data_IF_896248340244
#
_entry.id   IF_896248340244
#
_cell.length_a   1.000
_cell.length_b   1.000
_cell.length_c   1.000
_cell.angle_alpha   90.00
_cell.angle_beta   90.00
_cell.angle_gamma   90.00
#
_symmetry.space_group_name_H-M   'P 1'
#
loop_
_entity.id
_entity.type
_entity.pdbx_description
1 polymer ?
#
# COMPACT_ATOMS: atom_id res chain seq x y z
N UNK A 1 6.81 23.16 -51.71
CA UNK A 1 6.02 23.32 -51.74
C UNK A 1 6.08 21.93 -50.36
N UNK A 2 6.20 22.04 -49.43
CA UNK A 2 7.55 20.95 -48.53
C UNK A 2 7.48 22.34 -46.99
N UNK A 3 6.52 22.39 -46.39
CA UNK A 3 6.58 23.48 -45.19
C UNK A 3 5.86 22.78 -44.02
N UNK A 4 4.97 21.26 -43.82
CA UNK A 4 4.02 21.05 -43.39
C UNK A 4 3.88 19.46 -42.57
N UNK A 5 5.69 18.53 -42.93
CA UNK A 5 5.29 17.16 -42.41
C UNK A 5 6.66 17.34 -41.63
N UNK A 6 7.64 18.36 -41.71
CA UNK A 6 8.97 18.41 -40.85
C UNK A 6 8.76 18.73 -39.28
N UNK A 7 7.88 19.74 -38.80
CA UNK A 7 7.08 19.85 -37.70
C UNK A 7 6.47 18.88 -36.61
N UNK A 8 5.80 17.85 -37.54
CA UNK A 8 5.55 16.85 -36.71
C UNK A 8 6.63 15.80 -36.04
N UNK A 9 7.76 15.75 -36.40
CA UNK A 9 8.89 14.92 -36.70
C UNK A 9 9.75 15.32 -35.29
N UNK A 10 9.97 16.50 -35.14
CA UNK A 10 11.10 17.44 -34.24
C UNK A 10 10.15 18.13 -32.91
N UNK A 11 8.53 17.55 -32.67
CA UNK A 11 8.12 17.18 -31.09
C UNK A 11 7.90 16.10 -30.40
N UNK A 12 8.41 15.13 -31.93
CA UNK A 12 8.61 13.35 -30.92
C UNK A 12 9.57 13.21 -30.08
N UNK A 13 11.11 13.98 -30.54
CA UNK A 13 12.11 13.64 -29.85
C UNK A 13 12.41 14.49 -28.56
N UNK A 14 12.08 15.74 -28.59
CA UNK A 14 12.44 16.64 -27.00
C UNK A 14 11.97 15.61 -26.06
N UNK A 15 10.78 14.36 -26.32
CA UNK A 15 10.58 13.51 -24.96
C UNK A 15 10.89 12.25 -24.45
N UNK A 16 12.16 12.69 -25.35
CA UNK A 16 13.19 11.24 -25.13
C UNK A 16 14.47 11.83 -24.58
N UNK A 17 14.60 13.15 -24.80
CA UNK A 17 16.11 13.69 -24.28
C UNK A 17 15.91 14.08 -22.13
N UNK A 18 14.77 13.64 -22.11
CA UNK A 18 14.69 13.85 -20.43
C UNK A 18 15.46 12.27 -19.77
N UNK A 19 15.53 11.58 -20.85
CA UNK A 19 16.41 10.18 -20.61
C UNK A 19 18.05 11.19 -20.27
N UNK A 20 18.72 11.16 -19.29
CA UNK A 20 20.14 11.26 -18.93
C UNK A 20 20.60 12.80 -19.28
N UNK A 21 20.30 13.99 -18.17
CA UNK A 21 20.70 14.98 -17.79
C UNK A 21 21.38 15.53 -16.89
N UNK A 22 21.53 14.88 -15.25
CA UNK A 22 22.10 15.56 -14.32
C UNK A 22 21.52 15.97 -13.64
N UNK A 23 21.93 16.42 -12.31
CA UNK A 23 21.63 17.16 -10.84
C UNK A 23 20.64 16.86 -10.72
N UNK A 24 20.33 16.26 -9.46
CA UNK A 24 20.75 16.07 -8.48
C UNK A 24 21.48 14.74 -7.53
N UNK A 25 22.08 14.19 -7.10
CA UNK A 25 21.68 12.82 -6.00
C UNK A 25 20.63 13.82 -4.88
N UNK A 26 19.30 12.88 -5.32
CA UNK A 26 18.68 13.40 -3.92
C UNK A 26 18.66 12.18 -3.45
N UNK A 27 19.78 12.20 -2.57
CA UNK A 27 20.50 11.11 -1.39
C UNK A 27 18.85 9.97 -1.50
N UNK A 28 19.52 8.46 -1.20
CA UNK A 28 18.31 7.75 -0.47
C UNK A 28 17.93 8.20 1.14
N UNK A 29 16.84 8.62 1.32
CA UNK A 29 16.13 8.86 2.18
C UNK A 29 14.27 8.58 2.49
N UNK A 30 14.03 7.64 1.66
CA UNK A 30 12.81 7.24 1.37
C UNK A 30 12.68 5.78 2.35
N UNK A 31 14.16 5.05 1.95
CA UNK A 31 13.83 3.42 2.37
C UNK A 31 14.42 3.50 4.04
N UNK A 32 14.89 4.91 4.61
CA UNK A 32 14.97 4.84 6.17
C UNK A 32 14.08 5.16 7.26
N UNK A 33 12.40 6.15 6.73
CA UNK A 33 11.84 6.03 7.50
C UNK A 33 10.95 4.35 7.94
N UNK A 34 10.75 3.83 6.96
CA UNK A 34 10.03 2.59 6.75
C UNK A 34 11.22 1.77 7.80
N UNK A 35 12.21 1.78 7.58
CA UNK A 35 13.18 0.84 8.36
C UNK A 35 13.55 1.11 10.14
N UNK A 36 12.94 2.23 10.16
CA UNK A 36 12.84 2.68 11.87
C UNK A 36 12.03 1.78 12.18
N UNK A 37 10.70 1.48 11.98
CA UNK A 37 9.30 1.06 12.13
C UNK A 37 9.44 -0.55 12.27
N UNK A 38 10.03 -1.21 10.91
CA UNK A 38 10.09 -2.56 10.53
C UNK A 38 11.39 -3.21 9.72
N UNK A 39 12.65 -2.56 10.75
CA UNK A 39 14.04 -3.29 10.53
C UNK A 39 14.22 -4.29 11.52
N UNK A 40 14.36 -5.53 10.91
CA UNK A 40 14.37 -6.51 11.34
C UNK A 40 13.04 -7.62 12.02
N UNK A 41 11.95 -6.41 11.36
CA UNK A 41 10.59 -7.50 11.86
C UNK A 41 10.38 -8.43 10.46
N UNK A 42 9.75 -9.34 11.10
CA UNK A 42 9.30 -10.41 10.34
C UNK A 42 7.54 -10.10 9.33
N UNK A 43 7.94 -10.33 8.08
CA UNK A 43 6.32 -10.03 7.65
C UNK A 43 5.95 -11.37 7.93
N UNK A 44 4.50 -10.81 8.19
CA UNK A 44 3.09 -11.77 8.70
C UNK A 44 2.44 -12.10 7.48
N UNK A 45 2.00 -10.97 6.84
CA UNK A 45 0.65 -10.73 5.85
C UNK A 45 0.89 -9.31 5.21
N UNK A 46 0.26 -9.09 3.62
CA UNK A 46 -0.18 -7.98 3.36
C UNK A 46 -1.48 -8.18 2.31
N UNK A 47 -2.54 -7.19 2.46
CA UNK A 47 -3.50 -7.39 1.82
C UNK A 47 -3.53 -5.53 0.86
N UNK A 48 -3.40 -6.00 -0.19
CA UNK A 48 -4.37 -4.87 -1.11
C UNK A 48 -5.84 -5.19 -1.86
N UNK A 49 -6.36 -4.19 -1.71
CA UNK A 49 -8.06 -4.07 -1.89
C UNK A 49 -8.26 -2.75 -2.42
N UNK A 50 -9.19 -2.67 -3.34
CA UNK A 50 -9.80 -1.88 -3.90
C UNK A 50 -11.19 -1.80 -3.53
N UNK A 51 -12.19 -0.43 -3.19
CA UNK A 51 -13.64 -0.57 -3.05
C UNK A 51 -14.30 0.04 -4.77
N UNK A 52 -15.36 -0.20 -4.32
CA UNK A 52 -16.37 0.72 -5.81
C UNK A 52 -16.11 1.57 -6.36
N UNK A 53 -15.46 2.34 -5.68
CA UNK A 53 -14.69 3.66 -6.51
C UNK A 53 -13.63 4.04 -6.58
N UNK A 54 -12.79 3.07 -6.65
CA UNK A 54 -11.39 2.55 -6.97
C UNK A 54 -10.68 3.33 -5.99
N UNK A 55 -10.95 3.43 -4.85
CA UNK A 55 -10.19 4.01 -3.49
C UNK A 55 -9.44 2.74 -3.21
N UNK A 56 -8.68 3.03 -2.83
CA UNK A 56 -7.17 1.47 -2.82
C UNK A 56 -6.66 1.67 -1.05
N UNK A 57 -6.38 0.64 -0.65
CA UNK A 57 -6.26 0.10 0.40
C UNK A 57 -5.00 -0.93 0.19
N UNK A 58 -4.06 -0.72 1.42
CA UNK A 58 -2.80 -2.01 1.82
C UNK A 58 -2.47 -1.93 3.06
N UNK A 59 -3.22 -2.82 3.81
CA UNK A 59 -2.51 -3.30 5.18
C UNK A 59 -1.65 -4.30 4.82
N UNK A 60 -0.14 -4.03 5.49
CA UNK A 60 1.05 -5.31 5.77
C UNK A 60 1.12 -5.38 7.16
N UNK A 61 1.03 -6.55 7.73
CA UNK A 61 1.52 -6.82 9.05
C UNK A 61 2.60 -7.65 9.63
N UNK A 62 3.22 -6.49 10.75
CA UNK A 62 4.85 -7.35 11.16
C UNK A 62 4.87 -7.46 12.45
N UNK A 63 5.37 -8.74 12.77
CA UNK A 63 6.00 -9.16 13.72
C UNK A 63 7.54 -8.69 13.71
N UNK A 64 7.63 -7.89 15.24
CA UNK A 64 9.08 -7.19 15.54
C UNK A 64 9.73 -8.49 16.25
N UNK A 65 11.49 -8.10 16.15
CA UNK A 65 12.24 -9.05 17.24
C UNK A 65 11.55 -8.74 18.07
N UNK A 66 11.01 -8.05 18.88
CA UNK A 66 10.71 -7.74 20.38
C UNK A 66 9.40 -8.29 21.21
N UNK A 67 8.65 -9.15 20.06
CA UNK A 67 7.51 -9.42 19.91
C UNK A 67 6.37 -8.52 19.71
N UNK A 68 6.38 -7.16 19.56
CA UNK A 68 5.23 -6.05 19.09
C UNK A 68 5.10 -6.52 17.56
N UNK A 69 4.08 -6.02 17.44
CA UNK A 69 3.06 -6.04 16.16
C UNK A 69 3.17 -4.63 15.70
N UNK A 70 3.14 -4.81 14.41
CA UNK A 70 3.34 -3.27 13.68
C UNK A 70 2.45 -2.99 12.58
N UNK A 71 1.33 -3.00 12.45
CA UNK A 71 0.53 -2.41 10.75
C UNK A 71 1.28 -1.67 10.56
N UNK A 72 1.56 -1.79 8.62
CA UNK A 72 1.62 -0.75 7.84
C UNK A 72 0.48 -1.05 6.94
N UNK A 73 -0.28 0.80 7.13
CA UNK A 73 -1.54 0.92 6.68
C UNK A 73 -1.56 2.28 5.51
N UNK A 74 -1.77 2.19 3.98
CA UNK A 74 -2.08 3.18 3.04
C UNK A 74 -2.82 3.29 2.46
N UNK A 75 -4.23 4.44 2.07
CA UNK A 75 -5.37 4.51 2.05
C UNK A 75 -4.95 5.42 0.87
N UNK A 76 -4.34 5.68 -0.31
CA UNK A 76 -3.88 6.03 -1.30
C UNK A 76 -3.51 7.70 -0.77
N UNK A 77 -3.76 8.23 0.36
CA UNK A 77 -3.52 9.33 0.26
C UNK A 77 -2.26 9.50 1.58
N UNK A 78 -2.49 8.83 2.16
CA UNK A 78 -1.63 8.65 3.48
C UNK A 78 -1.13 7.55 3.80
N UNK A 79 -0.19 7.41 4.50
CA UNK A 79 0.55 6.05 5.72
C UNK A 79 0.72 6.08 6.77
N UNK A 80 0.60 5.73 7.10
CA UNK A 80 1.39 4.93 9.08
C UNK A 80 1.95 3.72 9.36
N UNK A 81 2.41 3.65 10.04
CA UNK A 81 3.09 2.90 10.76
C UNK A 81 3.13 2.59 12.03
N UNK A 82 2.22 1.79 13.04
CA UNK A 82 1.49 1.69 13.91
C UNK A 82 1.36 0.98 14.78
N UNK A 83 1.74 0.13 15.68
CA UNK A 83 1.33 -1.37 16.74
C UNK A 83 -0.51 -1.17 16.29
N UNK A 84 -0.71 -2.65 16.32
CA UNK A 84 -2.08 -3.12 15.96
C UNK A 84 -2.37 -3.62 17.18
N UNK A 85 -3.83 -4.32 16.77
CA UNK A 85 -4.59 -5.30 17.99
C UNK A 85 -5.10 -6.23 17.06
N UNK A 86 -4.73 -7.90 17.03
CA UNK A 86 -5.96 -8.58 16.51
C UNK A 86 -6.79 -9.43 17.19
N UNK A 87 -8.09 -9.73 16.99
CA UNK A 87 -9.10 -10.57 17.54
C UNK A 87 -10.05 -11.31 16.68
N UNK A 88 -10.75 -12.07 17.20
CA UNK A 88 -11.77 -12.43 16.59
C UNK A 88 -12.89 -11.91 17.29
N UNK A 89 -14.24 -11.32 16.00
CA UNK A 89 -15.00 -10.58 16.01
C UNK A 89 -16.51 -11.17 15.21
N UNK A 90 -17.35 -10.59 15.56
CA UNK A 90 -18.80 -11.07 14.93
C UNK A 90 -19.22 -9.54 13.94
N UNK A 91 -18.72 -9.35 12.67
CA UNK A 91 -19.70 -8.41 11.91
C UNK A 91 -21.28 -8.60 11.57
N UNK A 92 -22.13 -7.62 11.88
CA UNK A 92 -23.16 -7.76 11.80
C UNK A 92 -23.40 -8.06 9.95
N UNK A 93 -24.17 -9.03 9.76
CA UNK A 93 -24.44 -9.49 7.82
C UNK A 93 -23.48 -10.38 7.51
N UNK A 94 -22.17 -10.44 8.03
CA UNK A 94 -21.06 -10.83 7.34
C UNK A 94 -20.66 -12.21 8.52
N UNK A 95 -20.84 -12.33 9.66
CA UNK A 95 -20.31 -13.64 10.63
C UNK A 95 -19.14 -13.17 11.13
N UNK A 96 -19.13 -14.26 11.50
CA UNK A 96 -17.00 -14.22 11.74
C UNK A 96 -15.70 -13.63 11.10
N UNK A 97 -15.40 -12.16 11.95
CA UNK A 97 -14.48 -11.85 11.17
C UNK A 97 -13.03 -11.75 11.87
N UNK A 98 -12.14 -11.36 11.63
CA UNK A 98 -11.21 -10.92 11.95
C UNK A 98 -10.39 -9.46 12.39
N UNK A 99 -10.88 -9.01 13.69
CA UNK A 99 -10.52 -7.23 13.39
C UNK A 99 -9.34 -7.15 14.04
N UNK A 100 -8.62 -5.93 13.14
CA UNK A 100 -7.64 -5.09 13.18
C UNK A 100 -7.90 -4.09 13.66
N UNK A 101 -7.33 -3.45 14.55
CA UNK A 101 -7.16 -2.28 15.68
C UNK A 101 -6.26 -1.69 15.43
N UNK A 102 -5.93 -0.38 14.75
CA UNK A 102 -4.46 0.49 14.40
C UNK A 102 -4.97 1.43 15.06
N UNK A 103 -4.59 1.98 15.99
CA UNK A 103 -4.71 3.52 17.08
C UNK A 103 -6.86 3.49 16.63
N UNK A 104 -7.07 4.56 15.96
CA UNK A 104 -8.17 5.05 15.44
C UNK A 104 -9.26 4.17 14.87
N UNK A 105 -7.92 3.86 13.95
CA UNK A 105 -8.44 2.79 12.98
C UNK A 105 -9.19 1.76 13.38
N UNK A 106 -10.15 1.31 12.33
CA UNK A 106 -10.71 -0.18 12.36
C UNK A 106 -11.00 -0.96 11.14
N UNK A 107 -10.73 -2.01 10.98
CA UNK A 107 -10.92 -3.05 9.51
C UNK A 107 -10.76 -4.27 10.03
N UNK A 108 -11.83 -5.15 9.62
CA UNK A 108 -12.01 -6.04 9.80
C UNK A 108 -11.93 -7.18 8.56
N UNK A 109 -11.41 -8.06 8.30
CA UNK A 109 -10.76 -9.07 7.43
C UNK A 109 -11.39 -10.21 7.40
N UNK A 110 -12.52 -10.78 6.28
CA UNK A 110 -13.13 -11.91 5.63
C UNK A 110 -12.59 -12.69 4.67
N UNK A 111 -12.94 -13.61 4.43
CA UNK A 111 -12.86 -14.18 3.52
C UNK A 111 -14.36 -14.58 3.07
N UNK A 112 -14.89 -14.15 1.26
CA UNK A 112 -16.13 -14.55 0.96
C UNK A 112 -15.77 -15.49 -0.63
N UNK A 113 -16.39 -16.53 -1.00
CA UNK A 113 -15.96 -17.59 -1.92
C UNK A 113 -14.32 -17.42 -2.48
N UNK A 114 -13.73 -17.40 -1.38
CA UNK A 114 -12.17 -17.56 -1.29
C UNK A 114 -11.18 -16.18 -1.47
N UNK A 115 -11.88 -15.42 -1.83
CA UNK A 115 -11.72 -14.15 -1.86
C UNK A 115 -11.48 -13.23 -0.78
N UNK A 116 -10.44 -12.60 -0.33
CA UNK A 116 -10.12 -11.87 0.97
C UNK A 116 -10.50 -10.37 0.59
N UNK A 117 -11.45 -10.08 1.41
CA UNK A 117 -12.50 -9.02 1.89
C UNK A 117 -11.69 -8.00 3.90
N UNK A 118 -11.57 -6.83 3.10
CA UNK A 118 -11.52 -5.92 4.38
C UNK A 118 -12.75 -4.81 4.42
N UNK A 119 -13.09 -4.63 5.90
CA UNK A 119 -14.49 -3.91 5.88
C UNK A 119 -14.05 -3.18 6.79
N UNK A 120 -13.99 -1.20 6.56
CA UNK A 120 -13.75 -0.44 7.76
C UNK A 120 -15.10 -0.91 8.58
N UNK A 121 -14.66 0.04 9.87
CA UNK A 121 -15.93 0.69 10.63
C UNK A 121 -17.00 1.49 9.90
N UNK A 122 -16.50 2.54 9.35
CA UNK A 122 -17.61 2.85 8.48
C UNK A 122 -18.42 2.39 7.18
N UNK A 123 -17.87 0.88 6.89
CA UNK A 123 -18.71 0.25 5.80
C UNK A 123 -18.30 0.25 5.06
N UNK A 124 -17.35 0.62 4.45
CA UNK A 124 -15.98 0.75 2.97
C UNK A 124 -16.10 -0.35 2.86
N UNK A 125 -16.08 -1.16 1.86
CA UNK A 125 -15.87 -2.47 1.48
C UNK A 125 -14.80 -3.09 0.74
N UNK A 126 -13.49 -2.94 0.73
CA UNK A 126 -12.55 -3.78 -0.28
C UNK A 126 -12.50 -5.24 -0.39
N UNK A 127 -12.56 -5.18 -1.94
CA UNK A 127 -12.29 -6.47 -2.26
C UNK A 127 -10.57 -6.65 -2.43
N UNK A 128 -10.30 -7.96 -1.82
CA UNK A 128 -8.40 -7.56 -1.55
C UNK A 128 -7.86 -9.36 -2.39
N UNK A 129 -6.14 -8.64 -3.01
CA UNK A 129 -5.65 -9.61 -3.14
C UNK A 129 -4.27 -9.71 -2.07
N UNK A 130 -3.83 -11.08 -1.94
CA UNK A 130 -2.61 -11.27 -0.88
C UNK A 130 -0.96 -10.44 -1.79
N UNK A 131 -0.83 -9.74 -1.20
CA UNK A 131 0.76 -9.31 -1.10
C UNK A 131 1.87 -9.79 -1.16
N UNK A 132 2.62 -9.99 -1.72
CA UNK A 132 4.63 -10.23 -1.45
C UNK A 132 5.20 -9.18 -0.54
N UNK A 133 6.22 -10.08 0.51
CA UNK A 133 7.05 -9.04 1.16
C UNK A 133 7.83 -7.43 0.00
N UNK A 134 7.92 -8.46 -1.20
CA UNK A 134 9.28 -7.73 -1.92
C UNK A 134 7.63 -6.39 -2.67
N UNK A 135 6.60 -7.14 -3.08
CA UNK A 135 6.11 -6.03 -3.40
C UNK A 135 5.33 -4.96 -2.20
N UNK A 136 5.09 -4.81 -1.39
CA UNK A 136 5.02 -3.78 -0.15
C UNK A 136 6.11 -3.25 0.06
N UNK A 137 7.59 -3.43 0.08
CA UNK A 137 8.49 -3.02 -0.07
C UNK A 137 8.53 -2.05 -1.21
N UNK A 138 8.53 -2.50 -2.66
CA UNK A 138 8.43 -1.38 -3.68
C UNK A 138 7.27 -0.34 -3.26
N UNK A 139 6.24 -0.64 -2.89
CA UNK A 139 5.28 0.90 -2.62
C UNK A 139 6.24 1.02 -1.44
N UNK A 140 6.40 0.72 -0.18
CA UNK A 140 6.96 1.74 0.77
C UNK A 140 8.45 2.71 0.54
N UNK A 141 9.05 2.07 -0.83
CA UNK A 141 10.52 2.47 -1.38
C UNK A 141 10.28 4.26 -2.04
N UNK A 142 9.04 3.93 -2.45
CA UNK A 142 8.35 5.50 -3.21
C UNK A 142 7.63 6.48 -2.31
N UNK A 143 6.52 5.92 -0.99
CA UNK A 143 6.54 6.66 0.06
C UNK A 143 7.49 7.39 0.65
#
# INVERSE_FOLDING_TARGET
MMKNFLTFLTGLILAIVMVFGGFATTNVFAANDASKYISGAKFLVALHGQDENDEEILMALYERPDGNEVAYINDGHSHVYQSYTAQNATYNGIGSVEKYTVDEFVVNFFMLDGTPFLITDDGRLYACEYMTADAVKQIQSYD
#
